data_IF_506064399506
#
_entry.id   IF_506064399506
#
_cell.length_a   1.000
_cell.length_b   1.000
_cell.length_c   1.000
_cell.angle_alpha   90.00
_cell.angle_beta   90.00
_cell.angle_gamma   90.00
#
_symmetry.space_group_name_H-M   'P 1'
#
loop_
_entity.id
_entity.type
_entity.pdbx_description
1 polymer ?
#
# COMPACT_ATOMS: atom_id res chain seq x y z
N UNK A 1 12.25 -44.27 13.09
CA UNK A 1 11.25 -43.62 11.90
C UNK A 1 10.41 -42.79 12.10
N UNK A 2 9.68 -43.09 12.87
CA UNK A 2 8.47 -42.39 12.91
C UNK A 2 9.21 -40.59 14.05
N UNK A 3 9.81 -40.68 14.41
CA UNK A 3 10.59 -39.01 14.87
C UNK A 3 11.25 -38.47 14.16
N UNK A 4 11.77 -38.94 12.91
CA UNK A 4 12.42 -38.21 11.97
C UNK A 4 11.54 -38.01 11.29
N UNK A 5 10.47 -38.12 10.58
CA UNK A 5 9.21 -37.87 9.90
C UNK A 5 8.75 -36.90 10.03
N UNK A 6 8.11 -36.40 11.69
CA UNK A 6 7.91 -35.59 12.83
C UNK A 6 8.14 -34.40 12.75
N UNK A 7 9.86 -34.52 12.58
CA UNK A 7 11.04 -33.58 12.27
C UNK A 7 10.95 -32.74 11.46
N UNK A 8 11.07 -33.68 10.20
CA UNK A 8 10.80 -33.16 8.82
C UNK A 8 9.79 -31.85 8.47
N UNK A 9 8.34 -32.73 9.54
CA UNK A 9 6.77 -32.07 9.05
C UNK A 9 7.26 -30.49 9.61
N UNK A 10 7.50 -30.65 11.03
CA UNK A 10 8.01 -29.39 11.74
C UNK A 10 8.87 -28.53 11.06
N UNK A 11 10.38 -29.07 10.24
CA UNK A 11 10.79 -27.64 9.62
C UNK A 11 10.27 -27.60 8.76
N UNK A 12 9.15 -28.15 7.94
CA UNK A 12 8.55 -27.53 7.10
C UNK A 12 7.61 -26.73 7.07
N UNK A 13 6.90 -27.23 8.49
CA UNK A 13 5.91 -26.33 8.51
C UNK A 13 6.30 -24.31 9.19
N UNK A 14 8.11 -24.63 9.56
CA UNK A 14 8.49 -23.40 9.67
C UNK A 14 9.24 -22.31 8.34
N UNK A 15 9.05 -23.36 7.40
CA UNK A 15 9.44 -22.18 6.56
C UNK A 15 8.48 -21.74 5.87
N UNK A 16 7.29 -21.99 5.91
CA UNK A 16 6.23 -21.97 5.60
C UNK A 16 5.60 -20.11 6.23
N UNK A 17 6.05 -19.82 7.45
CA UNK A 17 6.00 -18.98 8.21
C UNK A 17 6.81 -17.61 7.79
N UNK A 18 7.00 -17.42 6.66
CA UNK A 18 7.07 -15.77 5.90
C UNK A 18 6.12 -15.09 6.39
N UNK A 19 6.37 -13.66 7.30
CA UNK A 19 5.89 -12.66 7.13
C UNK A 19 5.18 -11.99 6.05
N UNK A 20 4.20 -11.81 5.85
CA UNK A 20 2.86 -11.54 4.88
C UNK A 20 3.71 -9.92 4.60
N UNK A 21 3.70 -9.35 3.54
CA UNK A 21 4.25 -8.12 2.93
C UNK A 21 2.54 -7.22 2.69
N UNK A 22 2.98 -6.03 2.51
CA UNK A 22 2.26 -5.23 1.87
C UNK A 22 3.03 -4.25 1.36
N UNK A 23 2.64 -3.78 -0.07
CA UNK A 23 3.44 -2.09 -0.27
C UNK A 23 2.49 -1.45 -0.39
N UNK A 24 2.84 0.23 0.02
CA UNK A 24 2.19 1.10 0.12
C UNK A 24 2.80 1.83 -0.77
N UNK A 25 1.88 2.78 -2.21
CA UNK A 25 2.53 3.33 -3.23
C UNK A 25 2.51 4.70 -2.99
N UNK A 26 3.33 5.57 -3.57
CA UNK A 26 2.62 7.20 -3.57
C UNK A 26 1.73 7.02 -4.14
N UNK A 27 0.64 8.13 -3.90
CA UNK A 27 -0.45 8.16 -4.15
C UNK A 27 -0.92 8.65 -5.60
N UNK A 28 -1.62 8.28 -6.04
CA UNK A 28 -1.94 8.39 -8.30
C UNK A 28 -2.25 9.93 -8.42
N UNK A 29 -2.07 10.67 -9.07
CA UNK A 29 -2.45 11.61 -9.72
C UNK A 29 -3.69 11.81 -9.64
N UNK A 30 -4.61 12.64 -9.29
CA UNK A 30 -6.31 12.73 -9.64
C UNK A 30 -6.32 14.10 -10.20
N UNK A 31 -7.54 14.92 -10.26
CA UNK A 31 -8.12 16.08 -10.62
C UNK A 31 -7.77 17.02 -9.55
N UNK A 32 -7.30 18.55 -10.48
CA UNK A 32 -6.42 19.56 -10.08
C UNK A 32 -5.39 19.35 -8.88
N UNK A 33 -4.49 18.19 -8.66
CA UNK A 33 -3.66 18.36 -7.82
C UNK A 33 -1.94 18.08 -8.49
N UNK A 34 -1.23 19.02 -7.52
CA UNK A 34 0.31 18.81 -7.99
C UNK A 34 1.18 17.66 -7.60
N UNK A 35 2.11 17.09 -8.21
CA UNK A 35 2.76 16.99 -7.86
C UNK A 35 3.36 16.37 -6.41
N UNK A 36 3.81 17.95 -6.11
CA UNK A 36 4.18 18.04 -4.69
C UNK A 36 3.14 18.25 -3.52
N UNK A 37 1.87 18.34 -4.23
CA UNK A 37 0.97 18.28 -2.59
C UNK A 37 1.05 16.45 -2.49
N UNK A 38 0.48 15.51 -3.76
CA UNK A 38 0.72 14.18 -3.79
C UNK A 38 1.22 13.38 -3.31
N UNK A 39 2.82 14.08 -3.00
CA UNK A 39 3.96 13.44 -2.87
C UNK A 39 3.63 13.93 -0.97
N UNK A 40 3.45 15.21 -0.75
CA UNK A 40 3.65 15.46 0.81
C UNK A 40 2.36 14.53 1.38
N UNK A 41 1.37 14.35 1.12
CA UNK A 41 -0.14 13.35 1.17
C UNK A 41 0.44 11.98 1.26
N UNK A 42 1.30 11.47 -0.03
CA UNK A 42 1.61 9.98 0.36
C UNK A 42 2.49 9.52 1.71
N UNK A 43 3.53 10.83 2.05
CA UNK A 43 4.28 10.28 2.65
C UNK A 43 3.84 11.02 4.17
N UNK A 44 2.85 11.82 4.64
CA UNK A 44 2.09 11.67 5.71
C UNK A 44 1.74 10.10 6.03
N UNK A 45 1.00 9.95 4.80
CA UNK A 45 -0.19 8.65 4.68
C UNK A 45 1.07 7.08 5.58
N UNK A 46 2.25 6.87 4.76
CA UNK A 46 3.25 6.29 4.89
C UNK A 46 3.92 6.19 6.18
N UNK A 47 4.14 7.54 6.54
CA UNK A 47 4.80 7.61 8.05
C UNK A 47 3.65 7.40 9.70
N UNK A 48 2.38 7.49 8.87
CA UNK A 48 1.27 6.48 10.16
C UNK A 48 0.67 5.26 9.44
N UNK A 49 1.09 4.45 8.94
CA UNK A 49 0.87 3.31 8.07
C UNK A 49 1.68 2.02 8.97
N UNK A 50 0.99 1.42 9.85
CA UNK A 50 1.66 0.55 10.97
C UNK A 50 0.69 -0.06 10.93
N UNK A 51 0.33 -1.41 9.94
CA UNK A 51 -0.10 -3.04 10.32
C UNK A 51 0.61 -3.81 11.52
N UNK A 52 -0.03 -4.47 11.90
CA UNK A 52 0.46 -5.11 13.20
C UNK A 52 0.78 -6.70 12.03
N UNK A 53 -0.24 -6.82 11.30
CA UNK A 53 -0.04 -8.16 10.73
C UNK A 53 0.82 -8.22 9.48
N UNK A 54 1.25 -7.31 8.81
CA UNK A 54 1.81 -7.14 7.57
C UNK A 54 3.35 -6.36 7.51
N UNK A 55 4.02 -7.06 6.93
CA UNK A 55 5.72 -6.00 6.96
C UNK A 55 5.57 -5.04 6.08
N UNK A 56 5.33 -3.83 6.05
CA UNK A 56 5.35 -2.64 4.99
C UNK A 56 6.95 -2.51 4.34
N UNK A 57 6.84 -2.98 2.66
CA UNK A 57 7.77 -3.01 1.92
C UNK A 57 7.98 -1.44 2.18
N UNK A 58 9.41 -1.37 2.24
CA UNK A 58 10.47 0.28 1.79
C UNK A 58 9.93 1.19 0.81
N UNK A 59 9.40 2.31 1.10
CA UNK A 59 9.26 3.18 -0.72
C UNK A 59 10.33 3.02 -1.42
N UNK A 60 11.52 2.85 -1.26
CA UNK A 60 12.43 3.31 -2.19
C UNK A 60 13.05 1.57 -3.10
N UNK A 61 12.55 0.57 -2.12
CA UNK A 61 12.36 -0.24 -3.17
C UNK A 61 11.16 -0.81 -3.90
N UNK A 62 10.20 -0.23 -3.38
CA UNK A 62 8.72 -0.21 -4.16
C UNK A 62 9.14 0.45 -5.38
N UNK A 63 9.30 2.04 -5.22
CA UNK A 63 9.95 2.73 -6.45
C UNK A 63 11.35 2.31 -7.52
N UNK A 64 12.06 1.69 -6.90
CA UNK A 64 13.16 0.81 -7.81
C UNK A 64 11.89 -0.09 -9.02
N UNK A 65 11.23 -1.21 -8.21
CA UNK A 65 10.63 -1.98 -8.82
C UNK A 65 9.73 -1.26 -10.26
N UNK A 66 8.75 0.12 -9.36
CA UNK A 66 8.43 0.43 -10.59
C UNK A 66 8.94 1.24 -11.38
N UNK A 67 10.21 1.49 -11.45
CA UNK A 67 11.19 2.21 -12.28
C UNK A 67 11.58 1.17 -13.22
N UNK A 68 11.54 -0.27 -12.60
CA UNK A 68 12.59 -1.33 -13.24
C UNK A 68 10.86 -1.88 -14.30
N UNK A 69 10.41 -1.71 -14.07
CA UNK A 69 9.07 -1.72 -15.42
C UNK A 69 9.04 -0.81 -16.33
N UNK A 70 9.51 0.65 -16.09
CA UNK A 70 9.55 1.65 -16.83
C UNK A 70 8.00 2.24 -16.70
N UNK A 71 7.21 2.23 -15.96
CA UNK A 71 6.16 2.47 -15.44
C UNK A 71 5.81 4.33 -14.28
N UNK A 72 4.93 5.10 -14.58
CA UNK A 72 4.94 6.17 -14.21
C UNK A 72 4.20 6.09 -12.99
N UNK A 73 4.68 5.82 -12.01
CA UNK A 73 4.14 5.85 -10.44
C UNK A 73 3.08 7.00 -9.89
N UNK A 74 2.75 7.81 -11.10
CA UNK A 74 1.75 8.56 -10.29
C UNK A 74 0.42 8.37 -11.39
N UNK A 75 0.77 7.67 -11.93
CA UNK A 75 -0.55 7.38 -13.48
C UNK A 75 -0.32 5.63 -13.67
N UNK A 76 -0.71 4.61 -12.60
CA UNK A 76 -0.23 3.35 -12.81
C UNK A 76 -1.94 2.49 -12.83
N UNK A 77 -1.87 1.75 -14.47
CA UNK A 77 -3.57 0.98 -14.84
C UNK A 77 -3.44 -0.13 -13.39
N UNK A 78 -4.68 -0.57 -13.43
CA UNK A 78 -4.53 -1.90 -12.06
C UNK A 78 -3.64 -3.07 -12.79
N UNK A 79 -3.82 -3.36 -13.99
CA UNK A 79 -2.40 -4.06 -14.25
C UNK A 79 -1.19 -4.15 -13.85
N UNK A 80 -0.98 -2.90 -14.34
CA UNK A 80 0.78 -2.27 -13.64
C UNK A 80 0.69 -2.43 -11.82
N UNK A 81 -0.13 -2.32 -11.28
CA UNK A 81 0.17 -2.09 -9.80
C UNK A 81 0.35 -3.70 -9.54
N UNK A 82 -0.68 -4.77 -9.98
CA UNK A 82 -0.46 -6.22 -9.83
C UNK A 82 0.58 -6.72 -10.11
N UNK A 83 1.03 -6.34 -11.22
CA UNK A 83 2.68 -6.54 -11.68
C UNK A 83 3.81 -6.08 -10.66
N UNK A 84 3.91 -5.17 -10.76
CA UNK A 84 5.01 -4.90 -9.27
C UNK A 84 4.52 -5.01 -7.96
N UNK A 85 3.02 -5.73 -7.77
CA UNK A 85 2.81 -6.17 -6.72
C UNK A 85 3.49 -7.27 -6.56
N UNK A 86 3.30 -8.46 -7.09
CA UNK A 86 3.90 -9.77 -7.88
C UNK A 86 5.44 -9.57 -7.82
N UNK A 87 5.69 -8.89 -8.32
CA UNK A 87 7.31 -8.43 -8.37
C UNK A 87 7.52 -8.48 -6.69
N UNK A 88 7.30 -7.50 -6.17
CA UNK A 88 7.60 -7.44 -4.85
C UNK A 88 7.15 -8.79 -4.25
N UNK A 89 6.51 -9.60 -4.40
CA UNK A 89 6.03 -10.66 -3.41
C UNK A 89 5.15 -10.03 -2.12
N UNK A 90 4.36 -9.03 -2.57
CA UNK A 90 3.21 -8.61 -1.80
C UNK A 90 1.95 -9.20 -1.88
N UNK A 91 1.78 -9.29 -0.42
CA UNK A 91 0.30 -10.03 -0.67
C UNK A 91 -1.12 -9.14 -1.01
N UNK A 92 -0.99 -7.56 -0.19
CA UNK A 92 -1.65 -6.21 -0.42
C UNK A 92 -0.65 -5.45 -1.01
N UNK A 93 -1.43 -4.46 -2.27
CA UNK A 93 -1.22 -3.21 -2.64
C UNK A 93 -1.88 -2.20 -2.07
N UNK A 94 -1.35 -1.17 -1.37
CA UNK A 94 -2.14 0.23 -0.51
C UNK A 94 -1.95 0.66 -1.68
N UNK A 95 -2.88 1.57 -2.21
CA UNK A 95 -2.92 2.07 -3.22
C UNK A 95 -4.10 3.44 -3.07
N UNK A 96 -3.74 4.83 -3.41
CA UNK A 96 -3.98 5.97 -2.89
C UNK A 96 -4.32 6.93 -4.46
N UNK A 97 -5.23 7.50 -4.33
CA UNK A 97 -5.24 8.62 -4.86
C UNK A 97 -6.26 10.13 -4.78
N UNK A 98 -5.18 10.94 -5.05
CA UNK A 98 -5.95 12.27 -4.24
C UNK A 98 -6.34 13.51 -5.64
N UNK A 99 -7.75 13.72 -5.20
CA UNK A 99 -8.13 15.11 -5.78
C UNK A 99 -8.65 16.25 -5.32
N UNK A 100 -8.41 17.22 -5.94
CA UNK A 100 -8.86 18.67 -5.72
C UNK A 100 -9.56 18.99 -5.95
N UNK A 101 -10.85 19.56 -5.55
CA UNK A 101 -11.88 20.65 -5.80
C UNK A 101 -11.76 22.00 -5.12
N UNK A 102 -11.57 22.92 -5.57
CA UNK A 102 -11.79 24.47 -4.78
C UNK A 102 -10.22 24.16 -3.89
N UNK A 103 -10.34 24.24 -2.50
CA UNK A 103 -9.65 24.12 -1.39
C UNK A 103 -9.69 22.88 -1.09
N UNK A 104 -10.43 22.19 -0.96
CA UNK A 104 -11.29 20.43 -0.61
C UNK A 104 -10.59 19.31 -0.96
N UNK A 105 -9.54 18.85 -0.95
CA UNK A 105 -9.12 17.40 -1.27
C UNK A 105 -9.85 16.44 -0.74
N UNK A 106 -9.82 15.38 -1.54
CA UNK A 106 -10.55 14.14 -1.60
C UNK A 106 -9.42 12.98 -1.30
N UNK A 107 -9.57 11.87 -0.72
CA UNK A 107 -8.42 11.58 -0.27
C UNK A 107 -9.19 9.87 -0.73
N UNK A 108 -8.94 9.16 -1.54
CA UNK A 108 -9.21 7.65 -1.28
C UNK A 108 -8.23 6.14 -1.39
N UNK A 109 -8.06 5.96 -0.57
CA UNK A 109 -7.23 4.40 -0.15
C UNK A 109 -8.27 3.09 -0.14
N UNK A 110 -7.64 2.14 -1.27
CA UNK A 110 -7.93 1.11 -1.41
C UNK A 110 -6.66 0.01 -1.26
N UNK A 111 -6.85 -1.44 -0.58
CA UNK A 111 -6.17 -2.29 -0.12
C UNK A 111 -6.64 -3.36 -1.63
N UNK A 112 -5.65 -3.57 -1.96
CA UNK A 112 -5.68 -4.64 -3.47
C UNK A 112 -5.21 -5.99 -3.06
N UNK A 113 -5.91 -7.04 -2.82
CA UNK A 113 -5.29 -8.01 -2.68
C UNK A 113 -4.50 -8.28 -3.88
N UNK A 114 -3.61 -8.72 -4.51
CA UNK A 114 -2.28 -9.16 -5.45
C UNK A 114 -2.13 -10.31 -6.09
N UNK A 115 -3.19 -11.53 -5.64
CA UNK A 115 -3.40 -12.58 -6.30
C UNK A 115 -4.64 -12.70 -6.78
N UNK A 116 -6.02 -11.76 -6.59
CA UNK A 116 -7.06 -11.56 -7.14
C UNK A 116 -7.19 -10.86 -7.72
N UNK A 117 -6.50 -9.36 -7.50
CA UNK A 117 -6.86 -8.31 -8.56
C UNK A 117 -7.92 -7.64 -7.27
N UNK A 118 -9.19 -8.12 -6.43
CA UNK A 118 -9.83 -7.22 -5.73
C UNK A 118 -9.40 -6.21 -5.07
N UNK A 119 -10.13 -5.38 -4.84
CA UNK A 119 -10.21 -4.13 -3.10
C UNK A 119 -11.05 -5.05 -2.20
N UNK A 120 -10.50 -5.16 -1.06
CA UNK A 120 -10.48 -5.80 -0.12
C UNK A 120 -10.77 -5.39 1.30
N UNK A 121 -10.67 -3.97 1.11
CA UNK A 121 -10.60 -2.89 1.86
C UNK A 121 -10.48 -1.46 1.41
N UNK A 122 -11.09 -0.47 2.06
CA UNK A 122 -10.77 1.04 1.48
C UNK A 122 -10.96 2.01 2.89
N UNK A 123 -10.41 2.87 2.67
CA UNK A 123 -10.52 3.98 3.30
C UNK A 123 -10.57 5.53 2.63
N UNK A 124 -10.79 6.51 3.05
CA UNK A 124 -11.09 7.74 1.93
C UNK A 124 -11.95 8.93 3.37
N UNK A 125 -11.73 10.13 2.73
CA UNK A 125 -12.33 11.16 3.64
C UNK A 125 -11.74 12.50 2.44
N UNK A 126 -12.66 13.78 3.09
CA UNK A 126 -12.32 14.86 2.37
C UNK A 126 -11.70 15.52 3.59
N UNK A 127 -11.07 16.55 3.19
CA UNK A 127 -10.32 17.83 4.11
C UNK A 127 -10.05 18.96 3.88
N UNK A 128 -9.66 20.25 4.28
CA UNK A 128 -8.95 21.43 3.62
C UNK A 128 -7.42 20.93 3.68
N UNK A 129 -7.29 21.90 3.05
CA UNK A 129 -5.38 21.75 2.65
C UNK A 129 -4.39 22.03 4.28
N UNK A 130 -4.97 22.87 5.67
CA UNK A 130 -4.86 22.70 6.96
C UNK A 130 -4.99 21.26 7.89
N UNK A 131 -6.12 20.85 7.09
CA UNK A 131 -6.36 19.79 8.29
C UNK A 131 -5.48 18.33 7.25
N UNK A 132 -5.12 18.56 6.29
CA UNK A 132 -4.47 17.18 5.40
C UNK A 132 -3.97 16.27 6.49
N UNK A 133 -2.75 17.05 7.46
CA UNK A 133 -1.77 16.15 8.47
C UNK A 133 -2.58 15.00 8.77
N UNK A 134 -3.68 15.49 9.98
CA UNK A 134 -4.37 14.93 10.94
C UNK A 134 -5.59 14.29 10.19
N UNK A 135 -6.14 14.36 9.07
CA UNK A 135 -6.97 13.74 8.50
C UNK A 135 -6.34 12.48 7.52
N UNK A 136 -5.44 12.70 6.88
CA UNK A 136 -4.67 11.90 6.21
C UNK A 136 -4.00 10.87 7.40
N UNK A 137 -3.49 11.28 8.63
CA UNK A 137 -3.07 10.20 9.96
C UNK A 137 -3.95 9.59 10.08
N UNK A 138 -5.30 9.71 10.53
CA UNK A 138 -6.63 9.59 11.02
C UNK A 138 -7.09 8.32 9.40
N UNK A 139 -7.30 8.53 8.77
CA UNK A 139 -7.09 7.40 7.43
C UNK A 139 -6.53 6.61 7.31
N UNK A 140 -4.69 6.78 7.67
CA UNK A 140 -3.81 5.46 7.57
C UNK A 140 -3.72 4.82 8.88
N UNK A 141 -4.45 5.11 10.06
CA UNK A 141 -4.19 4.63 10.91
C UNK A 141 -5.35 3.37 11.52
N UNK A 142 -6.70 4.66 10.74
CA UNK A 142 -7.70 3.28 10.80
C UNK A 142 -7.91 2.25 9.75
N UNK A 143 -6.92 2.16 8.56
CA UNK A 143 -6.85 1.47 8.14
C UNK A 143 -5.90 -0.18 7.98
N UNK A 144 -4.61 0.77 8.38
CA UNK A 144 -3.66 -0.31 9.07
C UNK A 144 -4.48 -0.85 10.15
N UNK A 145 -4.73 -0.69 11.32
CA UNK A 145 -5.38 -1.06 12.15
C UNK A 145 -6.75 -2.56 11.83
N UNK A 146 -7.48 -2.32 10.15
CA UNK A 146 -7.68 -3.38 9.99
C UNK A 146 -7.64 -4.06 9.62
N UNK A 147 -6.06 -4.23 8.87
CA UNK A 147 -5.43 -5.03 8.37
C UNK A 147 -4.67 -5.78 9.29
#
# INVERSE_FOLDING_TARGET
MKKIAFICIMCLMALTMRAQKCAVLDFQLGTNVTAEETEAISYNFRTNFYPEKYKVISIERTNKTIEGFGYDKTGMTKQQLLEVGRRLEAKFMVVGTLNKLMDEYTVDVQVIDVSTGTTVDSEGGTFQKWEYRDAVKAIATRLAYRM
#
